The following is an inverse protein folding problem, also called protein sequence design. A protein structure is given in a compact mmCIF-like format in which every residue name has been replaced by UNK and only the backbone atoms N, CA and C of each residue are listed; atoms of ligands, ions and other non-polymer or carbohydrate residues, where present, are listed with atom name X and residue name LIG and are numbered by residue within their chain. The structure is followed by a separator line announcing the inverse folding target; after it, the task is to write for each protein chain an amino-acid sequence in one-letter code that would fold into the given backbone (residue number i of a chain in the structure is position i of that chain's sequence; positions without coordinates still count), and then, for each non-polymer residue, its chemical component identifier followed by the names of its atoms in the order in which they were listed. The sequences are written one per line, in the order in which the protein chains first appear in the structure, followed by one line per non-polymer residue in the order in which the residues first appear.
data_IF_617678322147
#
_entry.id   IF_617678322147
#
_cell.length_a   1.000
_cell.length_b   1.000
_cell.length_c   1.000
_cell.angle_alpha   90.00
_cell.angle_beta   90.00
_cell.angle_gamma   90.00
#
_symmetry.space_group_name_H-M   'P 1'
#
loop_
_entity.id
_entity.type
_entity.pdbx_description
1 polymer ?
#
# COMPACT_ATOMS: atom_id res chain seq x y z
N UNK A 1 -53.28 31.36 22.69
CA UNK A 1 -53.68 30.28 22.07
C UNK A 1 -52.23 30.42 20.85
N UNK A 2 -51.78 29.31 20.86
CA UNK A 2 -50.58 28.89 19.91
C UNK A 2 -49.57 29.41 19.74
N UNK A 3 -48.21 29.59 20.20
CA UNK A 3 -47.25 30.23 19.93
C UNK A 3 -46.32 29.10 19.84
N UNK A 4 -46.37 28.62 18.44
CA UNK A 4 -45.63 27.15 18.03
C UNK A 4 -45.30 27.47 16.70
N UNK A 5 -43.85 27.27 16.87
CA UNK A 5 -43.20 26.90 15.55
C UNK A 5 -42.16 28.69 14.83
N UNK A 6 -41.06 28.92 16.07
CA UNK A 6 -40.05 29.66 14.97
C UNK A 6 -38.85 28.28 15.67
N UNK A 7 -38.97 26.94 15.46
CA UNK A 7 -37.45 26.12 14.92
C UNK A 7 -37.05 26.68 14.10
N UNK A 8 -36.38 27.47 14.03
CA UNK A 8 -34.65 27.24 14.08
C UNK A 8 -34.66 26.74 12.12
N UNK A 9 -34.47 27.61 11.11
CA UNK A 9 -33.74 27.43 10.20
C UNK A 9 -32.73 28.01 9.74
N UNK A 10 -31.74 27.75 11.05
CA UNK A 10 -30.40 28.00 10.96
C UNK A 10 -29.74 26.56 11.22
N UNK A 11 -30.01 25.99 10.89
CA UNK A 11 -28.84 24.39 11.01
C UNK A 11 -28.85 23.94 9.61
N UNK A 12 -28.80 24.57 8.57
CA UNK A 12 -28.58 24.08 7.36
C UNK A 12 -27.46 24.66 6.57
N UNK A 13 -26.18 24.86 7.08
CA UNK A 13 -25.25 25.24 7.28
C UNK A 13 -23.66 24.53 7.47
N UNK A 14 -24.46 23.22 7.95
CA UNK A 14 -22.28 22.11 8.41
C UNK A 14 -22.14 21.55 7.34
N UNK A 15 -21.56 21.61 6.77
CA UNK A 15 -20.66 21.14 6.43
C UNK A 15 -20.72 19.76 5.97
N UNK A 16 -21.08 19.05 5.16
CA UNK A 16 -20.31 17.63 5.00
C UNK A 16 -19.55 16.74 5.85
N UNK A 17 -20.57 16.91 7.00
CA UNK A 17 -19.62 15.88 7.88
C UNK A 17 -20.43 14.38 7.68
N UNK A 18 -19.46 13.27 7.31
CA UNK A 18 -19.95 12.13 6.73
C UNK A 18 -20.21 11.43 8.35
N UNK A 19 -21.56 11.42 8.94
CA UNK A 19 -21.29 10.24 9.83
C UNK A 19 -20.41 9.63 9.51
N UNK A 20 -19.28 9.00 10.23
CA UNK A 20 -18.54 8.19 10.28
C UNK A 20 -19.23 6.81 11.11
N UNK A 21 -20.09 6.13 10.74
CA UNK A 21 -20.34 5.10 11.26
C UNK A 21 -19.61 4.46 12.20
N UNK A 22 -19.06 4.79 13.12
CA UNK A 22 -17.91 4.27 13.80
C UNK A 22 -18.77 2.92 15.01
N UNK A 23 -18.20 1.39 14.89
CA UNK A 23 -18.49 0.86 15.58
C UNK A 23 -17.30 -0.31 16.00
N UNK A 24 -17.19 -0.44 17.38
CA UNK A 24 -16.42 -1.51 17.75
C UNK A 24 -15.94 -2.57 16.91
N UNK A 25 -14.59 -2.67 17.06
CA UNK A 25 -14.36 -3.61 15.80
C UNK A 25 -13.05 -3.84 16.15
N UNK A 26 -12.13 -4.83 15.41
CA UNK A 26 -10.39 -5.27 16.00
C UNK A 26 -10.08 -4.54 14.23
N UNK A 27 -9.10 -4.14 15.06
CA UNK A 27 -8.15 -2.85 14.28
C UNK A 27 -6.32 -2.92 14.75
N UNK A 28 -5.26 -2.85 13.77
CA UNK A 28 -4.02 -3.18 14.19
C UNK A 28 -3.63 -1.60 15.19
N UNK A 29 -2.92 -2.13 16.33
CA UNK A 29 -1.94 -1.15 16.45
C UNK A 29 -0.83 -1.04 16.25
N UNK A 30 -0.19 0.08 16.52
CA UNK A 30 1.58 -0.03 15.75
C UNK A 30 2.16 0.56 16.89
N UNK A 31 3.09 0.12 17.68
CA UNK A 31 3.95 0.58 18.75
C UNK A 31 5.19 1.24 18.12
N UNK A 32 5.46 2.65 18.03
CA UNK A 32 5.70 3.31 17.49
C UNK A 32 7.37 3.01 18.36
N UNK A 33 7.21 2.65 19.68
CA UNK A 33 8.70 2.77 20.36
C UNK A 33 9.41 1.38 20.27
N UNK A 34 8.71 0.41 19.82
CA UNK A 34 9.28 -1.20 19.10
C UNK A 34 9.68 -0.47 17.83
N UNK A 35 9.07 0.10 17.16
CA UNK A 35 9.40 0.25 15.34
C UNK A 35 10.44 0.94 14.86
N UNK A 36 11.21 -0.08 14.04
CA UNK A 36 12.26 0.25 14.09
C UNK A 36 12.58 0.86 12.59
N UNK A 37 11.31 1.30 11.96
CA UNK A 37 10.71 1.89 10.44
C UNK A 37 11.50 1.16 9.27
N UNK A 38 11.32 -0.14 9.34
CA UNK A 38 11.57 -0.80 8.07
C UNK A 38 10.62 -0.82 6.89
N UNK A 39 9.50 -0.44 7.39
CA UNK A 39 8.64 -0.64 6.35
C UNK A 39 7.92 -1.59 5.65
N UNK A 40 8.28 -2.71 6.20
CA UNK A 40 7.66 -4.30 5.26
C UNK A 40 6.36 -4.19 5.89
N UNK A 41 5.42 -3.49 6.98
CA UNK A 41 4.52 -3.35 7.38
C UNK A 41 3.28 -2.61 6.50
N UNK A 42 4.52 -1.90 5.94
CA UNK A 42 3.12 -0.75 4.89
C UNK A 42 3.54 -1.32 3.46
N UNK A 43 4.45 -2.02 3.43
CA UNK A 43 4.28 -2.62 1.94
C UNK A 43 3.29 -4.73 2.27
N UNK A 44 3.29 -4.77 2.99
CA UNK A 44 2.22 -6.15 3.26
C UNK A 44 1.12 -5.44 3.48
N UNK A 45 1.09 -4.15 3.38
CA UNK A 45 -0.79 -3.61 3.89
C UNK A 45 -1.26 -3.77 2.52
N UNK A 46 -2.08 -4.22 2.50
CA UNK A 46 -2.94 -4.37 0.83
C UNK A 46 -3.91 -3.59 0.58
N UNK A 47 -4.16 -3.45 1.82
CA UNK A 47 -5.15 -1.93 1.59
C UNK A 47 -4.45 -0.59 1.80
N UNK A 48 -3.25 -0.06 1.95
CA UNK A 48 -2.85 0.83 2.11
C UNK A 48 -3.03 1.80 3.48
N UNK A 49 -3.58 1.06 4.00
CA UNK A 49 -4.02 1.51 5.57
C UNK A 49 -2.79 2.59 6.15
N UNK A 50 -1.49 1.98 6.11
CA UNK A 50 -0.17 1.84 6.99
C UNK A 50 0.55 2.90 6.21
N UNK A 51 1.02 3.45 6.84
CA UNK A 51 2.54 4.43 5.86
C UNK A 51 2.81 5.13 6.83
N UNK A 52 4.49 5.15 6.56
CA UNK A 52 5.70 5.82 6.97
C UNK A 52 5.66 7.28 7.15
N UNK A 53 5.67 7.54 8.19
CA UNK A 53 5.76 9.05 9.32
C UNK A 53 6.88 9.11 10.05
N UNK A 54 7.66 10.44 9.70
CA UNK A 54 9.21 10.15 10.31
C UNK A 54 9.85 9.11 10.46
N UNK A 55 9.92 8.11 9.73
CA UNK A 55 10.91 7.16 9.85
C UNK A 55 10.04 5.88 10.85
N UNK A 56 8.55 5.75 11.13
CA UNK A 56 8.25 4.75 12.28
C UNK A 56 6.76 4.32 10.83
N UNK A 57 6.18 3.46 11.05
CA UNK A 57 5.17 3.22 10.60
C UNK A 57 3.79 3.55 11.39
N UNK A 58 2.63 3.82 11.37
CA UNK A 58 1.87 4.42 12.06
C UNK A 58 0.28 3.94 10.59
N UNK A 59 -0.49 3.81 11.51
CA UNK A 59 -2.39 3.56 10.65
C UNK A 59 -2.39 5.11 10.22
N UNK A 60 -2.30 5.16 9.17
CA UNK A 60 -3.17 6.40 8.57
C UNK A 60 -4.40 6.95 8.36
N UNK A 61 -4.86 5.38 7.88
CA UNK A 61 -6.60 5.33 7.58
C UNK A 61 -6.61 4.30 8.05
N UNK A 62 -7.66 4.36 8.80
CA UNK A 62 -8.76 3.57 10.19
C UNK A 62 -9.76 2.72 8.97
N UNK A 63 -10.71 3.43 8.87
CA UNK A 63 -11.27 3.16 7.50
C UNK A 63 -10.60 1.99 6.48
N UNK A 64 -9.79 2.07 6.23
CA UNK A 64 -8.79 1.04 5.21
C UNK A 64 -8.45 0.19 5.87
N UNK A 65 -8.39 -0.24 7.23
CA UNK A 65 -7.69 -1.62 7.65
C UNK A 65 -9.31 -2.41 7.95
N UNK A 66 -8.79 -3.02 7.26
CA UNK A 66 -9.75 -4.81 7.09
C UNK A 66 -9.04 -5.61 8.58
N UNK A 67 -8.63 -5.39 9.31
CA UNK A 67 -8.20 -6.36 10.53
C UNK A 67 -7.90 -7.84 10.23
N UNK A 68 -7.54 -8.28 9.09
CA UNK A 68 -6.90 -9.13 8.41
C UNK A 68 -5.48 -9.91 9.17
N UNK A 69 -5.00 -8.67 9.35
CA UNK A 69 -3.86 -8.59 10.00
C UNK A 69 -2.43 -9.16 9.20
N UNK A 70 -2.60 -8.89 7.91
CA UNK A 70 -1.78 -9.90 7.02
C UNK A 70 -0.18 -8.90 7.17
N UNK A 71 -0.02 -7.58 8.08
CA UNK A 71 1.06 -6.95 8.06
C UNK A 71 1.77 -7.59 9.62
N UNK A 72 0.90 -8.02 10.85
CA UNK A 72 1.48 -8.51 12.03
C UNK A 72 2.69 -9.60 11.30
N UNK A 73 3.00 -10.21 10.32
CA UNK A 73 3.87 -11.65 10.22
C UNK A 73 5.15 -10.50 9.55
N UNK A 74 5.13 -9.77 8.72
CA UNK A 74 5.51 -8.94 8.49
C UNK A 74 6.56 -8.33 9.37
N UNK A 75 6.49 -8.19 10.46
CA UNK A 75 7.12 -7.15 11.39
C UNK A 75 8.13 -7.58 12.11
N UNK A 76 9.41 -7.33 12.26
CA UNK A 76 10.53 -8.43 12.41
C UNK A 76 10.98 -8.56 13.91
N UNK A 77 10.40 -7.21 14.39
CA UNK A 77 9.95 -6.60 16.26
C UNK A 77 8.81 -6.86 16.75
N UNK A 78 7.95 -7.02 16.24
CA UNK A 78 7.10 -7.43 16.72
C UNK A 78 5.93 -6.29 17.30
N UNK A 79 6.56 -5.03 16.33
CA UNK A 79 5.29 -3.60 16.89
C UNK A 79 4.26 -3.99 16.62
N UNK A 80 3.44 -4.83 15.88
CA UNK A 80 2.56 -4.50 15.76
C UNK A 80 1.16 -5.65 16.27
N UNK A 81 0.45 -5.01 16.99
CA UNK A 81 -0.97 -5.53 17.88
C UNK A 81 -2.31 -5.59 17.32
N UNK A 82 -3.19 -6.20 17.55
CA UNK A 82 -4.53 -5.79 17.59
C UNK A 82 -5.15 -5.55 18.46
N UNK A 83 -5.82 -4.05 18.13
CA UNK A 83 -6.67 -3.81 19.54
C UNK A 83 -8.22 -3.72 19.27
N UNK A 84 -9.35 -3.88 20.26
CA UNK A 84 -10.34 -3.98 19.82
C UNK A 84 -10.71 -2.77 20.03
N UNK A 85 -11.22 -1.30 19.20
CA UNK A 85 -11.48 0.16 19.78
C UNK A 85 -12.68 0.54 18.45
N UNK A 86 -13.48 1.95 19.06
CA UNK A 86 -14.28 2.01 18.23
C UNK A 86 -13.50 2.96 17.62
N UNK A 87 -13.78 1.99 15.79
CA UNK A 87 -13.03 2.83 14.71
C UNK A 87 -14.32 3.07 13.54
N UNK A 88 -13.84 3.59 12.42
CA UNK A 88 -14.57 3.61 11.91
C UNK A 88 -14.87 2.27 10.61
N UNK A 89 -15.65 2.45 10.18
CA UNK A 89 -16.19 1.18 9.51
C UNK A 89 -15.42 1.08 8.35
N UNK A 90 -14.96 0.26 7.99
CA UNK A 90 -14.08 -0.21 6.70
C UNK A 90 -14.90 -0.05 5.11
N UNK A 91 -14.15 0.60 4.54
CA UNK A 91 -14.81 1.33 3.61
C UNK A 91 -13.88 0.93 1.95
N UNK A 92 -14.45 -0.59 1.85
CA UNK A 92 -13.98 -1.01 0.63
C UNK A 92 -14.01 0.08 -0.73
N UNK A 93 -14.62 0.60 -0.68
CA UNK A 93 -15.35 1.34 -2.07
C UNK A 93 -13.83 2.55 -2.24
N UNK A 94 -13.83 3.20 -1.09
CA UNK A 94 -12.94 3.86 -0.99
C UNK A 94 -11.13 3.11 -0.85
N UNK A 95 -11.10 1.97 -0.72
CA UNK A 95 -9.51 1.66 -0.71
C UNK A 95 -9.72 0.95 -2.28
N UNK A 96 -10.56 0.92 -2.89
CA UNK A 96 -10.54 0.01 -4.00
C UNK A 96 -10.50 1.15 -5.04
N UNK A 97 -10.74 2.86 -4.99
CA UNK A 97 -10.66 4.01 -5.64
C UNK A 97 -9.02 4.09 -5.55
N UNK A 98 -8.62 4.33 -3.79
CA UNK A 98 -7.44 4.55 -4.02
C UNK A 98 -6.43 3.66 -4.43
N UNK A 99 -6.36 2.25 -4.55
CA UNK A 99 -5.62 1.25 -5.60
C UNK A 99 -5.78 1.55 -6.93
N UNK A 100 -7.36 1.80 -7.58
CA UNK A 100 -7.11 2.33 -9.00
C UNK A 100 -6.32 3.99 -9.39
N UNK A 101 -6.07 4.63 -8.52
CA UNK A 101 -5.43 5.71 -8.50
C UNK A 101 -3.84 5.67 -8.77
N UNK A 102 -3.69 4.97 -7.42
CA UNK A 102 -2.00 4.48 -7.67
C UNK A 102 -1.50 3.71 -9.19
N UNK A 103 -2.24 2.83 -9.19
CA UNK A 103 -2.18 1.91 -10.68
C UNK A 103 -1.77 3.20 -11.66
N UNK A 104 -3.18 3.97 -11.14
CA UNK A 104 -2.92 4.79 -12.57
C UNK A 104 -1.78 5.90 -13.01
N UNK A 105 -1.21 6.06 -11.60
CA UNK A 105 0.02 6.91 -11.34
C UNK A 105 1.33 6.24 -11.65
N UNK A 106 1.03 4.89 -11.24
CA UNK A 106 2.40 4.20 -11.33
C UNK A 106 2.60 3.24 -13.21
N UNK A 107 1.25 3.68 -13.64
CA UNK A 107 1.36 3.29 -15.39
C UNK A 107 1.80 4.44 -16.18
N UNK A 108 1.17 5.91 -15.75
CA UNK A 108 1.88 7.22 -16.31
C UNK A 108 3.22 7.41 -15.89
N UNK A 109 3.65 6.81 -15.07
CA UNK A 109 5.00 7.06 -14.48
C UNK A 109 6.34 6.05 -15.78
N UNK A 110 5.43 5.46 -16.16
CA UNK A 110 6.48 4.13 -16.34
C UNK A 110 5.74 4.15 -17.72
N UNK A 111 5.26 4.77 -18.41
CA UNK A 111 4.82 5.55 -19.75
C UNK A 111 6.31 6.54 -20.40
N UNK A 112 6.53 7.04 -19.78
CA UNK A 112 7.35 8.05 -19.75
C UNK A 112 8.94 7.50 -20.12
N UNK A 113 8.99 6.52 -19.50
CA UNK A 113 10.48 5.16 -19.36
C UNK A 113 10.32 4.55 -20.64
N UNK A 114 11.01 4.99 -22.01
CA UNK A 114 10.62 3.95 -22.70
C UNK A 114 12.13 3.59 -22.91
N UNK A 115 12.02 2.54 -21.97
CA UNK A 115 13.44 1.38 -22.07
C UNK A 115 13.47 0.95 -23.00
N UNK A 116 14.32 1.36 -23.58
CA UNK A 116 14.44 0.30 -25.14
C UNK A 116 15.60 -1.01 -24.63
N UNK A 117 14.75 -1.95 -24.83
CA UNK A 117 16.24 -3.57 -24.25
C UNK A 117 16.95 -3.92 -25.52
N UNK A 118 18.34 -3.27 -24.85
CA UNK A 118 19.10 -3.66 -25.17
C UNK A 118 19.72 -5.12 -25.40
N UNK A 119 18.90 -6.13 -24.58
CA UNK A 119 18.98 -7.36 -24.64
C UNK A 119 18.46 -8.08 -26.30
N UNK A 120 19.40 -8.74 -26.68
CA UNK A 120 19.52 -9.32 -28.19
C UNK A 120 18.58 -11.13 -27.86
N UNK A 121 19.26 -11.60 -26.77
CA UNK A 121 18.59 -12.80 -27.06
C UNK A 121 17.90 -12.96 -25.67
N UNK A 122 16.85 -14.08 -25.01
CA UNK A 122 16.73 -14.36 -23.57
C UNK A 122 18.02 -14.88 -22.96
N UNK A 123 17.85 -14.66 -21.95
CA UNK A 123 19.18 -15.86 -21.13
C UNK A 123 18.74 -17.28 -20.83
N UNK A 124 20.06 -17.55 -20.97
CA UNK A 124 20.05 -18.70 -21.15
C UNK A 124 20.98 -19.40 -20.08
N UNK A 125 20.85 -20.66 -19.46
CA UNK A 125 21.76 -21.38 -18.33
C UNK A 125 23.28 -20.98 -19.12
N UNK A 126 24.32 -21.02 -18.12
CA UNK A 126 25.55 -21.19 -19.07
C UNK A 126 25.78 -22.57 -19.69
N UNK A 127 25.40 -23.66 -19.02
CA UNK A 127 25.72 -24.92 -19.44
C UNK A 127 24.71 -25.49 -20.78
N UNK A 128 23.87 -24.68 -21.24
CA UNK A 128 23.40 -24.78 -22.30
C UNK A 128 24.01 -23.94 -23.46
N UNK A 129 25.07 -23.05 -23.18
CA UNK A 129 25.39 -22.11 -24.31
C UNK A 129 26.53 -23.01 -24.80
N UNK A 130 26.57 -22.95 -25.90
CA UNK A 130 27.46 -24.00 -27.02
C UNK A 130 28.66 -22.49 -26.64
N UNK A 131 30.17 -23.50 -26.53
CA UNK A 131 31.38 -22.34 -26.90
C UNK A 131 31.78 -21.56 -27.63
N UNK A 132 31.11 -22.09 -28.73
CA UNK A 132 31.17 -21.56 -30.02
C UNK A 132 30.15 -21.04 -30.65
N UNK A 133 30.16 -19.52 -30.35
CA UNK A 133 28.28 -19.29 -31.15
C UNK A 133 28.92 -17.56 -31.43
N UNK A 134 28.20 -17.37 -32.64
CA UNK A 134 28.40 -16.14 -33.70
C UNK A 134 27.73 -14.92 -32.72
N UNK A 135 26.44 -15.48 -31.79
CA UNK A 135 26.25 -14.66 -30.63
C UNK A 135 27.33 -13.56 -30.08
N UNK A 136 28.27 -14.47 -29.84
CA UNK A 136 29.25 -13.75 -29.00
C UNK A 136 30.19 -12.64 -29.52
N UNK A 137 30.91 -12.80 -30.97
CA UNK A 137 31.00 -11.47 -31.45
C UNK A 137 30.81 -10.35 -31.63
N UNK A 138 31.04 -9.20 -30.77
CA UNK A 138 31.02 -8.43 -30.22
C UNK A 138 30.04 -7.98 -29.34
N UNK A 139 29.51 -8.83 -28.80
CA UNK A 139 28.12 -8.56 -27.86
C UNK A 139 28.14 -8.26 -26.46
N UNK A 140 27.70 -7.49 -25.54
CA UNK A 140 28.07 -7.44 -24.50
C UNK A 140 26.93 -8.55 -23.61
N UNK A 141 28.17 -8.56 -22.67
CA UNK A 141 27.80 -10.07 -22.19
C UNK A 141 27.20 -9.67 -20.59
N UNK A 142 26.18 -9.96 -20.16
CA UNK A 142 25.44 -9.76 -18.83
C UNK A 142 25.59 -10.96 -18.35
N UNK A 143 26.36 -11.43 -17.12
CA UNK A 143 26.24 -13.20 -16.04
C UNK A 143 25.95 -12.61 -15.02
N UNK A 144 24.45 -13.09 -14.60
CA UNK A 144 23.80 -12.89 -13.68
C UNK A 144 23.09 -14.15 -13.11
N UNK A 145 23.32 -14.46 -11.64
CA UNK A 145 22.96 -15.82 -10.77
C UNK A 145 21.33 -15.20 -10.57
N UNK A 146 20.70 -16.76 -10.26
CA UNK A 146 19.18 -16.89 -11.04
C UNK A 146 18.57 -16.07 -9.58
N UNK A 147 19.14 -15.35 -8.74
CA UNK A 147 18.36 -14.64 -7.52
C UNK A 147 18.33 -13.44 -7.67
N UNK A 148 19.41 -12.85 -8.81
CA UNK A 148 18.73 -11.64 -9.28
C UNK A 148 18.38 -11.33 -10.54
N UNK A 149 17.71 -11.72 -11.02
CA UNK A 149 16.90 -11.88 -12.31
C UNK A 149 15.26 -11.41 -11.99
#
# INVERSE_FOLDING_TARGET
MCSILKYNRKVKQRRNFRVVDTLLRKIIKIDEEKCVGCGLCADACHEGAIGMVEGKAKLLREDYCDGLGDCLPACPVDAISFEIREAPAYDEAAVLKAKAEKEKRQKAQQADVKVETQLLQWPVQIKLMPIQSAFYQGANLLIAADCCA
#
